data_IF_798002795359
#
_entry.id   IF_798002795359
#
_cell.length_a   1.000
_cell.length_b   1.000
_cell.length_c   1.000
_cell.angle_alpha   90.00
_cell.angle_beta   90.00
_cell.angle_gamma   90.00
#
_symmetry.space_group_name_H-M   'P 1'
#
loop_
_entity.id
_entity.type
_entity.pdbx_description
1 polymer ?
#
# COMPACT_ATOMS: atom_id res chain seq x y z
N UNK A 1 -17.07 30.46 32.66
CA UNK A 1 -16.16 31.35 31.79
C UNK A 1 -14.63 31.18 31.87
N UNK A 2 -13.71 30.54 31.06
CA UNK A 2 -12.64 29.58 31.83
C UNK A 2 -11.64 31.33 31.35
N UNK A 3 -11.12 31.05 32.09
CA UNK A 3 -9.79 32.48 31.87
C UNK A 3 -8.66 31.62 31.32
N UNK A 4 -8.79 32.17 29.84
CA UNK A 4 -7.50 31.74 29.69
C UNK A 4 -6.03 32.12 29.98
N UNK A 5 -5.42 30.95 29.86
CA UNK A 5 -4.22 31.36 30.50
C UNK A 5 -3.10 32.32 29.99
N UNK A 6 -2.82 33.48 30.76
CA UNK A 6 -1.97 34.59 30.48
C UNK A 6 -0.77 33.67 29.94
N UNK A 7 -0.28 34.12 28.59
CA UNK A 7 1.09 33.88 28.22
C UNK A 7 1.95 34.24 28.69
N UNK A 8 3.25 33.91 29.55
CA UNK A 8 4.42 34.78 29.65
C UNK A 8 4.84 35.00 28.12
N UNK A 9 4.84 36.14 27.64
CA UNK A 9 5.85 36.74 27.08
C UNK A 9 7.27 36.19 26.46
N UNK A 10 7.89 36.05 27.42
CA UNK A 10 9.41 34.83 27.67
C UNK A 10 9.49 33.55 26.68
N UNK A 11 8.23 33.31 27.02
CA UNK A 11 8.39 31.52 26.35
C UNK A 11 7.35 31.77 24.83
N UNK A 12 7.07 32.84 24.38
CA UNK A 12 7.08 32.95 22.79
C UNK A 12 7.65 32.49 22.11
N UNK A 13 9.21 33.15 21.97
CA UNK A 13 10.11 32.49 21.14
C UNK A 13 10.38 31.05 21.61
N UNK A 14 10.74 30.23 22.50
CA UNK A 14 11.20 28.52 22.53
C UNK A 14 9.73 28.32 21.60
N UNK A 15 8.52 28.32 21.89
CA UNK A 15 7.21 27.99 21.36
C UNK A 15 7.56 28.30 19.91
N UNK A 16 7.65 29.63 19.47
CA UNK A 16 7.90 29.37 17.98
C UNK A 16 8.76 27.85 17.05
N UNK A 17 9.98 28.40 17.91
CA UNK A 17 11.15 27.44 17.23
C UNK A 17 10.77 26.10 17.36
N UNK A 18 9.76 24.94 18.19
CA UNK A 18 9.10 23.85 18.20
C UNK A 18 7.94 23.89 17.37
N UNK A 19 7.07 25.10 17.64
CA UNK A 19 5.61 24.83 16.54
C UNK A 19 5.69 24.81 15.35
N UNK A 20 6.72 25.90 14.84
CA UNK A 20 7.09 26.42 13.38
C UNK A 20 7.16 25.01 12.31
N UNK A 21 8.48 23.95 12.91
CA UNK A 21 8.40 22.93 12.13
C UNK A 21 7.59 22.18 12.06
N UNK A 22 7.34 22.15 13.23
CA UNK A 22 5.81 21.01 13.59
C UNK A 22 4.98 21.27 12.20
N UNK A 23 4.41 22.45 12.49
CA UNK A 23 3.13 22.74 11.83
C UNK A 23 4.02 22.61 10.61
N UNK A 24 4.72 23.25 9.54
CA UNK A 24 5.23 22.44 8.29
C UNK A 24 5.41 21.52 8.14
N UNK A 25 5.88 20.45 8.89
CA UNK A 25 5.79 18.94 8.82
C UNK A 25 4.04 18.42 8.27
N UNK A 26 3.43 19.20 9.24
CA UNK A 26 2.34 18.70 9.52
C UNK A 26 1.22 18.89 7.91
N UNK A 27 1.19 20.15 7.97
CA UNK A 27 1.10 21.00 6.47
C UNK A 27 1.60 20.04 5.15
N UNK A 28 2.40 19.94 5.32
CA UNK A 28 3.71 19.26 4.07
C UNK A 28 3.05 17.63 3.89
N UNK A 29 2.95 17.17 5.34
CA UNK A 29 1.92 15.47 5.26
C UNK A 29 0.43 15.86 4.87
N UNK A 30 -0.04 16.58 5.64
CA UNK A 30 -1.53 16.92 5.21
C UNK A 30 -1.43 17.11 3.37
N UNK A 31 -1.19 18.16 2.83
CA UNK A 31 -0.86 18.81 1.47
C UNK A 31 -0.87 17.04 0.64
N UNK A 32 0.50 16.32 1.31
CA UNK A 32 0.72 15.39 0.15
C UNK A 32 -0.58 14.25 0.59
N UNK A 33 -1.42 13.98 1.20
CA UNK A 33 -2.67 13.30 1.66
C UNK A 33 -3.66 13.89 0.83
N UNK A 34 -4.28 15.06 1.08
CA UNK A 34 -5.27 15.59 -0.11
C UNK A 34 -5.04 16.04 -1.48
N UNK A 35 -3.80 16.04 -2.17
CA UNK A 35 -3.42 16.52 -3.95
C UNK A 35 -3.93 15.08 -4.23
N UNK A 36 -5.01 15.67 -4.99
CA UNK A 36 -5.36 14.09 -6.17
C UNK A 36 -4.38 14.32 -6.87
N UNK A 37 -3.47 13.34 -7.65
CA UNK A 37 -3.22 13.17 -8.76
C UNK A 37 -3.65 13.54 -9.97
N UNK A 38 -3.32 14.69 -10.94
CA UNK A 38 -4.25 15.21 -11.71
C UNK A 38 -4.81 14.26 -12.50
N UNK A 39 -4.47 13.08 -12.92
CA UNK A 39 -5.03 12.07 -13.77
C UNK A 39 -5.93 11.24 -13.07
N UNK A 40 -6.72 11.99 -11.90
CA UNK A 40 -7.18 11.00 -11.18
C UNK A 40 -8.60 12.57 -10.85
N UNK A 41 -8.23 13.61 -11.73
CA UNK A 41 -9.44 14.80 -11.22
C UNK A 41 -10.68 14.41 -12.27
N UNK A 42 -11.55 14.93 -12.03
CA UNK A 42 -13.26 14.96 -12.45
C UNK A 42 -12.56 15.38 -13.93
N UNK A 43 -13.50 15.36 -14.70
CA UNK A 43 -13.84 16.21 -15.77
C UNK A 43 -14.20 18.17 -15.59
N UNK A 44 -13.34 18.69 -16.14
CA UNK A 44 -14.24 20.16 -15.82
C UNK A 44 -14.07 20.64 -17.28
N UNK A 45 -15.35 21.37 -17.75
CA UNK A 45 -16.15 21.58 -18.68
C UNK A 45 -15.69 23.13 -19.06
N UNK A 46 -15.13 23.29 -18.54
CA UNK A 46 -14.33 24.73 -18.63
C UNK A 46 -13.28 24.73 -19.49
N UNK A 47 -12.26 23.60 -18.67
CA UNK A 47 -10.80 23.77 -19.31
C UNK A 47 -10.61 22.07 -20.54
N UNK A 48 -12.00 21.44 -20.30
CA UNK A 48 -11.57 20.29 -21.60
C UNK A 48 -11.45 19.29 -20.89
N UNK A 49 -10.46 19.61 -19.46
CA UNK A 49 -9.16 18.76 -18.80
C UNK A 49 -9.93 17.56 -18.04
N UNK A 50 -9.69 16.43 -17.83
CA UNK A 50 -9.94 15.47 -16.82
C UNK A 50 -10.76 14.05 -17.49
N UNK A 51 -10.84 13.51 -16.17
CA UNK A 51 -11.64 11.91 -16.20
C UNK A 51 -12.98 12.17 -16.68
N UNK A 52 -13.26 11.57 -17.65
CA UNK A 52 -15.00 11.78 -18.23
C UNK A 52 -15.51 12.99 -19.07
N UNK A 53 -14.13 13.12 -20.17
CA UNK A 53 -14.54 13.90 -21.23
C UNK A 53 -15.42 13.42 -22.14
N UNK A 54 -16.39 14.43 -22.72
CA UNK A 54 -17.71 13.48 -23.41
C UNK A 54 -16.67 13.60 -24.91
N UNK A 55 -17.11 12.13 -25.11
CA UNK A 55 -16.71 11.79 -26.45
C UNK A 55 -15.17 10.60 -26.32
N UNK A 56 -14.65 10.64 -24.95
CA UNK A 56 -13.41 9.82 -25.09
C UNK A 56 -13.36 8.71 -23.94
N UNK A 57 -13.12 7.62 -24.34
CA UNK A 57 -12.90 6.54 -23.47
C UNK A 57 -12.01 6.57 -22.13
N UNK A 58 -12.10 7.81 -21.17
CA UNK A 58 -11.06 7.94 -20.44
C UNK A 58 -11.92 7.62 -19.25
N UNK A 59 -10.37 6.63 -18.43
CA UNK A 59 -10.96 6.16 -17.48
C UNK A 59 -10.98 4.42 -17.14
N UNK A 60 -10.85 4.14 -18.51
CA UNK A 60 -10.97 2.40 -18.32
C UNK A 60 -9.47 2.14 -17.15
N UNK A 61 -10.42 0.62 -16.49
CA UNK A 61 -9.02 0.48 -15.42
C UNK A 61 -8.21 -0.49 -16.21
N UNK A 62 -6.98 -0.82 -16.57
CA UNK A 62 -6.28 -1.80 -16.95
C UNK A 62 -6.35 -2.72 -15.94
N UNK A 63 -6.54 -4.24 -16.56
CA UNK A 63 -7.13 -5.54 -15.90
C UNK A 63 -5.51 -6.17 -16.18
N UNK A 64 -4.93 -6.93 -15.17
CA UNK A 64 -4.17 -8.18 -15.45
C UNK A 64 -4.41 -8.94 -16.05
N UNK A 65 -4.12 -9.37 -17.33
CA UNK A 65 -4.41 -10.56 -18.02
C UNK A 65 -3.95 -11.65 -17.48
N UNK A 66 -4.78 -13.38 -17.12
CA UNK A 66 -3.60 -14.29 -16.95
C UNK A 66 -2.57 -14.63 -18.16
N UNK A 67 -1.75 -15.28 -17.57
CA UNK A 67 -0.11 -15.37 -18.24
C UNK A 67 -0.84 -16.29 -19.80
N UNK A 68 -1.59 -17.36 -19.49
CA UNK A 68 -1.97 -18.16 -20.76
C UNK A 68 -2.44 -17.30 -21.72
N UNK A 69 -3.27 -16.37 -21.49
CA UNK A 69 -4.06 -15.71 -22.59
C UNK A 69 -2.96 -14.59 -22.79
N UNK A 70 -2.34 -13.80 -22.29
CA UNK A 70 -1.24 -13.13 -22.49
C UNK A 70 -0.11 -14.01 -23.62
N UNK A 71 -0.27 -14.52 -23.82
CA UNK A 71 1.12 -15.55 -24.93
C UNK A 71 0.62 -15.94 -26.11
N UNK A 72 -0.64 -16.22 -25.83
CA UNK A 72 -2.08 -16.18 -27.00
C UNK A 72 -2.26 -15.55 -27.98
N UNK A 73 -2.23 -13.75 -27.14
CA UNK A 73 -2.39 -12.31 -27.49
C UNK A 73 -1.44 -12.37 -28.25
N UNK A 74 0.01 -12.42 -27.95
CA UNK A 74 1.21 -12.64 -28.26
C UNK A 74 1.92 -13.09 -29.32
N UNK A 75 1.39 -14.59 -29.69
CA UNK A 75 1.30 -15.04 -30.72
C UNK A 75 -0.23 -14.23 -32.14
N UNK A 76 -0.32 -13.68 -31.49
CA UNK A 76 -1.46 -12.68 -32.56
C UNK A 76 -2.75 -13.85 -33.15
N UNK A 77 -3.33 -14.47 -31.86
CA UNK A 77 -4.72 -15.80 -32.13
C UNK A 77 -5.76 -14.56 -31.17
N UNK A 78 -6.48 -14.23 -31.87
CA UNK A 78 -8.00 -14.06 -31.81
C UNK A 78 -8.48 -13.87 -30.34
N UNK A 79 -8.51 -13.50 -29.58
CA UNK A 79 -8.66 -13.82 -28.09
C UNK A 79 -10.46 -13.29 -27.63
N UNK A 80 -11.24 -13.14 -27.77
CA UNK A 80 -12.47 -12.81 -27.22
C UNK A 80 -12.28 -12.41 -25.84
N UNK A 81 -13.39 -11.14 -25.88
CA UNK A 81 -13.00 -10.62 -24.61
C UNK A 81 -14.35 -11.14 -23.46
N UNK A 82 -15.27 -11.83 -23.77
CA UNK A 82 -15.78 -13.35 -22.77
C UNK A 82 -14.61 -14.47 -22.43
N UNK A 83 -13.70 -14.66 -22.72
CA UNK A 83 -12.94 -15.69 -22.96
C UNK A 83 -11.36 -15.05 -21.60
N UNK A 84 -11.45 -13.56 -21.98
CA UNK A 84 -10.45 -12.74 -21.02
C UNK A 84 -11.09 -12.53 -20.10
N UNK A 85 -12.34 -12.58 -19.90
CA UNK A 85 -13.19 -12.39 -18.34
C UNK A 85 -13.28 -13.65 -17.77
N UNK A 86 -13.62 -14.44 -17.95
CA UNK A 86 -13.82 -15.94 -18.09
C UNK A 86 -12.40 -15.99 -17.36
N UNK A 87 -11.32 -16.32 -18.14
CA UNK A 87 -9.65 -16.50 -17.38
C UNK A 87 -9.23 -15.53 -16.34
N UNK A 88 -9.80 -14.28 -15.94
CA UNK A 88 -9.54 -13.67 -14.53
C UNK A 88 -10.30 -14.30 -13.57
N UNK A 89 -11.49 -14.09 -13.91
CA UNK A 89 -12.65 -14.70 -12.60
C UNK A 89 -12.01 -16.13 -12.64
N UNK A 90 -11.05 -17.43 -13.08
CA UNK A 90 -10.69 -18.74 -13.21
C UNK A 90 -9.50 -18.13 -12.19
N UNK A 91 -8.24 -17.28 -12.77
CA UNK A 91 -6.96 -17.20 -11.52
C UNK A 91 -7.69 -16.29 -10.49
N UNK A 92 -8.51 -15.28 -10.69
CA UNK A 92 -9.00 -15.28 -9.02
C UNK A 92 -9.36 -16.10 -8.20
N UNK A 93 -10.69 -16.86 -8.56
CA UNK A 93 -10.69 -18.01 -7.75
C UNK A 93 -9.48 -19.07 -7.20
N UNK A 94 -8.36 -18.90 -8.00
CA UNK A 94 -7.72 -20.02 -7.55
C UNK A 94 -6.79 -18.74 -6.96
N UNK A 95 -6.51 -17.92 -6.79
CA UNK A 95 -5.63 -16.96 -5.85
C UNK A 95 -6.18 -16.93 -4.48
N UNK A 96 -7.70 -16.57 -4.59
CA UNK A 96 -8.44 -17.06 -3.71
C UNK A 96 -8.36 -18.11 -2.36
N UNK A 97 -8.40 -19.70 -3.40
CA UNK A 97 -7.97 -20.17 -2.42
C UNK A 97 -6.56 -20.95 -2.10
N UNK A 98 -5.60 -19.96 -2.98
CA UNK A 98 -4.37 -20.17 -2.62
C UNK A 98 -4.15 -19.62 -1.19
N UNK A 99 -4.75 -18.02 -0.91
CA UNK A 99 -5.08 -17.31 -0.40
C UNK A 99 -5.56 -17.81 1.52
N UNK A 100 -6.45 -18.55 1.21
CA UNK A 100 -7.22 -19.31 2.23
C UNK A 100 -6.15 -20.54 2.84
N UNK A 101 -5.78 -21.13 1.90
CA UNK A 101 -4.97 -22.40 2.31
C UNK A 101 -3.47 -22.25 2.71
N UNK A 102 -3.02 -21.06 2.30
CA UNK A 102 -1.92 -20.37 3.31
C UNK A 102 -2.19 -19.84 4.33
N UNK A 103 -3.74 -18.72 4.38
CA UNK A 103 -3.57 -18.71 5.89
C UNK A 103 -4.42 -19.38 6.80
N UNK A 104 -4.71 -20.53 6.53
CA UNK A 104 -4.30 -21.85 7.41
C UNK A 104 -3.32 -22.30 7.71
N UNK A 105 -2.32 -22.67 6.70
CA UNK A 105 -0.91 -22.99 6.92
C UNK A 105 -0.33 -21.82 7.92
N UNK A 106 -0.54 -20.55 7.30
CA UNK A 106 0.41 -19.76 8.55
C UNK A 106 -0.13 -19.41 9.45
N UNK A 107 -1.25 -19.84 10.30
CA UNK A 107 -2.18 -19.87 11.74
C UNK A 107 -1.32 -21.35 12.42
N UNK A 108 -1.45 -22.30 11.70
CA UNK A 108 -0.41 -23.34 12.24
C UNK A 108 1.04 -23.39 12.38
N UNK A 109 1.26 -22.53 11.33
CA UNK A 109 2.84 -22.37 11.45
C UNK A 109 3.36 -21.46 13.11
N UNK A 110 2.30 -20.31 12.77
CA UNK A 110 2.51 -19.39 14.09
C UNK A 110 2.13 -20.20 14.98
N UNK A 111 1.21 -21.37 15.54
CA UNK A 111 1.02 -21.83 16.31
C UNK A 111 2.75 -22.50 16.46
N UNK A 112 3.58 -23.39 16.01
CA UNK A 112 4.17 -24.43 15.83
C UNK A 112 5.67 -23.61 16.12
N UNK A 113 5.69 -22.27 15.93
CA UNK A 113 6.61 -21.52 16.27
C UNK A 113 6.78 -20.92 17.93
N UNK A 114 5.68 -21.19 18.56
CA UNK A 114 6.01 -20.91 20.04
C UNK A 114 6.61 -21.63 20.20
N UNK A 115 7.99 -22.09 21.14
CA UNK A 115 9.05 -22.44 21.53
C UNK A 115 8.11 -23.03 22.54
N UNK A 116 8.48 -24.33 23.22
CA UNK A 116 8.11 -25.23 24.33
C UNK A 116 8.73 -24.06 25.75
N UNK A 117 7.49 -24.10 26.31
CA UNK A 117 7.72 -23.43 27.81
C UNK A 117 9.09 -23.51 28.53
N UNK A 118 9.50 -24.51 28.03
CA UNK A 118 10.99 -25.11 29.03
C UNK A 118 12.68 -25.49 28.57
N UNK A 119 12.69 -24.57 27.38
CA UNK A 119 13.69 -24.35 26.31
C UNK A 119 13.92 -22.79 26.66
N UNK A 120 15.06 -22.78 27.29
CA UNK A 120 16.10 -21.53 27.45
C UNK A 120 16.60 -20.88 25.97
N UNK A 121 16.54 -19.74 25.35
CA UNK A 121 16.21 -19.51 24.33
C UNK A 121 18.15 -18.93 24.07
N UNK A 122 18.73 -18.99 25.18
CA UNK A 122 20.38 -18.74 25.38
C UNK A 122 21.24 -20.41 24.58
N UNK A 123 20.16 -21.77 24.51
CA UNK A 123 20.98 -22.92 23.73
C UNK A 123 20.70 -22.97 23.12
N UNK A 124 19.74 -22.07 22.21
CA UNK A 124 19.28 -22.17 20.55
C UNK A 124 20.10 -21.61 19.83
N UNK A 125 20.85 -21.87 18.74
CA UNK A 125 21.24 -20.93 17.33
C UNK A 125 20.39 -19.97 16.97
N UNK A 126 20.82 -19.17 16.71
CA UNK A 126 19.85 -17.19 16.28
C UNK A 126 19.17 -17.66 15.24
N UNK A 127 19.36 -18.77 14.22
CA UNK A 127 18.42 -19.56 13.79
C UNK A 127 16.93 -19.83 13.84
N UNK A 128 17.14 -20.68 14.90
CA UNK A 128 15.70 -20.81 15.15
C UNK A 128 15.13 -20.32 15.96
N UNK A 129 15.81 -19.14 17.12
CA UNK A 129 14.74 -18.40 17.67
C UNK A 129 13.77 -16.80 17.25
N UNK A 130 13.90 -17.34 15.55
CA UNK A 130 13.72 -16.19 14.93
C UNK A 130 13.87 -14.26 15.02
N UNK A 131 14.75 -14.40 15.89
CA UNK A 131 15.38 -12.99 15.70
C UNK A 131 16.72 -12.87 14.80
N UNK A 132 16.82 -14.20 13.54
CA UNK A 132 18.10 -13.43 12.69
C UNK A 132 17.20 -12.38 11.62
N UNK A 133 16.38 -11.32 11.93
CA UNK A 133 16.00 -10.55 11.05
C UNK A 133 15.80 -9.21 10.56
N UNK A 134 16.77 -8.46 11.79
CA UNK A 134 16.36 -7.30 11.72
C UNK A 134 17.94 -6.40 11.87
N UNK A 135 18.10 -6.59 10.65
CA UNK A 135 19.93 -5.93 10.25
C UNK A 135 20.47 -5.62 8.74
N UNK A 136 19.78 -5.40 7.89
CA UNK A 136 20.34 -4.30 6.45
C UNK A 136 19.15 -3.87 5.72
N UNK A 137 18.43 -3.03 6.20
CA UNK A 137 17.51 -2.30 4.87
C UNK A 137 18.54 -1.73 4.33
N UNK A 138 19.58 -2.18 3.08
CA UNK A 138 20.13 -1.43 1.82
C UNK A 138 19.42 -0.27 1.64
N UNK A 139 20.21 1.18 1.76
CA UNK A 139 19.82 2.05 1.12
C UNK A 139 21.03 2.40 0.56
N UNK A 140 21.21 1.86 -0.79
CA UNK A 140 22.48 2.79 -1.37
C UNK A 140 21.48 3.15 -2.88
N UNK A 141 21.36 4.75 -3.35
CA UNK A 141 21.06 5.54 -4.41
C UNK A 141 21.93 4.92 -5.80
N UNK A 142 21.23 4.64 -6.64
CA UNK A 142 21.82 5.71 -7.68
C UNK A 142 20.14 6.00 -8.17
#
# INVERSE_FOLDING_TARGET
MGLLPSVDPSLVPPFLLVSLPLAYLSYRFYVRLTTIPPSQRPYDPKTGIGRGAPGFQTGVRKVAIPKDLMERIKRGEEVSAEEITAGIERERERLEREERSSASAGEEEAERRKLPENVDEEWLPAVATGTSGKSKARRRKK
#
